data_IF_459646524841
#
_entry.id   IF_459646524841
#
_cell.length_a   1.000
_cell.length_b   1.000
_cell.length_c   1.000
_cell.angle_alpha   90.00
_cell.angle_beta   90.00
_cell.angle_gamma   90.00
#
_symmetry.space_group_name_H-M   'P 1'
#
loop_
_entity.id
_entity.type
_entity.pdbx_description
1 polymer ?
#
# COMPACT_ATOMS: atom_id res chain seq x y z
N UNK A 1 -7.55 12.17 17.27
CA UNK A 1 -6.36 11.66 17.31
C UNK A 1 -5.67 11.90 18.68
N UNK A 2 -6.05 13.07 19.45
CA UNK A 2 -5.09 13.12 20.75
C UNK A 2 -5.81 12.11 21.49
N UNK A 3 -7.04 11.72 21.29
CA UNK A 3 -7.55 10.66 22.25
C UNK A 3 -7.43 9.16 21.85
N UNK A 4 -6.98 8.90 20.96
CA UNK A 4 -6.21 7.50 20.19
C UNK A 4 -5.11 7.08 21.08
N UNK A 5 -4.28 8.59 20.88
CA UNK A 5 -2.61 8.92 21.45
C UNK A 5 -2.90 8.12 22.97
N UNK A 6 -4.13 9.10 23.72
CA UNK A 6 -4.25 8.97 24.95
C UNK A 6 -4.16 7.51 25.37
N UNK A 7 -4.98 6.56 24.45
CA UNK A 7 -5.30 5.10 24.16
C UNK A 7 -4.23 4.39 24.19
N UNK A 8 -3.27 5.00 23.89
CA UNK A 8 -1.20 4.06 23.57
C UNK A 8 -1.84 3.26 21.96
N UNK A 9 -2.51 3.83 21.35
CA UNK A 9 -2.56 3.68 19.44
C UNK A 9 -1.57 4.14 18.71
N UNK A 10 -0.80 3.91 18.00
CA UNK A 10 -0.40 3.94 17.08
C UNK A 10 -1.26 4.61 15.87
N UNK A 11 -0.56 5.87 16.08
CA UNK A 11 -1.53 7.33 15.22
C UNK A 11 -0.79 7.49 14.04
N UNK A 12 -1.18 7.74 12.59
CA UNK A 12 -0.78 8.18 11.30
C UNK A 12 -1.70 8.94 10.54
N UNK A 13 -1.27 10.34 10.20
CA UNK A 13 -1.67 10.75 9.51
C UNK A 13 -1.48 10.76 7.79
N UNK A 14 -2.41 10.51 6.96
CA UNK A 14 -2.66 10.20 6.02
C UNK A 14 -3.21 11.41 4.77
N UNK A 15 -2.72 12.06 4.51
CA UNK A 15 -2.83 13.43 3.43
C UNK A 15 -2.55 13.86 2.68
N UNK A 16 -3.21 15.07 1.51
CA UNK A 16 -2.89 15.34 0.57
C UNK A 16 -1.52 16.62 0.96
N UNK A 17 -1.52 17.02 2.16
CA UNK A 17 -0.35 17.61 2.47
C UNK A 17 -0.84 19.47 2.26
N UNK A 18 -1.82 19.45 1.22
CA UNK A 18 -1.56 21.04 1.08
C UNK A 18 -2.26 21.80 2.03
N UNK A 19 -2.72 21.50 3.10
CA UNK A 19 -3.30 22.49 3.94
C UNK A 19 -1.95 22.60 5.19
N UNK A 20 -1.27 22.28 5.43
CA UNK A 20 -0.34 21.89 6.19
C UNK A 20 0.73 23.24 6.14
N UNK A 21 0.24 23.74 6.96
CA UNK A 21 0.84 25.31 7.13
C UNK A 21 1.31 25.78 8.20
N UNK A 22 2.11 27.21 8.28
CA UNK A 22 2.57 27.33 9.76
C UNK A 22 1.84 27.64 10.77
N UNK A 23 0.73 28.05 10.07
CA UNK A 23 -0.41 28.21 11.24
C UNK A 23 -0.59 27.13 11.98
N UNK A 24 -0.89 26.13 11.08
CA UNK A 24 -1.60 25.25 11.98
C UNK A 24 -0.62 23.94 12.16
N UNK A 25 0.91 24.16 11.97
CA UNK A 25 1.86 23.03 12.21
C UNK A 25 2.59 22.47 13.79
N UNK A 26 2.17 23.99 14.48
CA UNK A 26 2.28 22.98 15.80
C UNK A 26 1.26 22.56 16.44
N UNK A 27 -0.04 22.30 16.28
CA UNK A 27 -1.02 21.95 16.55
C UNK A 27 -0.59 20.37 15.51
N UNK A 28 -0.20 20.05 14.80
CA UNK A 28 0.07 18.87 14.21
C UNK A 28 1.22 18.41 15.09
N UNK A 29 1.83 18.71 15.15
CA UNK A 29 3.01 18.52 16.29
C UNK A 29 2.52 17.92 17.55
N UNK A 30 1.91 19.02 18.43
CA UNK A 30 1.17 18.91 19.84
C UNK A 30 1.01 17.42 19.58
N UNK A 31 -0.06 16.84 18.57
CA UNK A 31 -0.54 15.66 18.51
C UNK A 31 0.47 14.39 18.50
N UNK A 32 1.63 15.03 18.16
CA UNK A 32 2.69 13.39 17.88
C UNK A 32 2.55 12.10 17.27
N UNK A 33 2.00 12.46 16.06
CA UNK A 33 2.17 11.37 15.05
C UNK A 33 3.29 10.43 14.91
N UNK A 34 2.79 9.32 14.89
CA UNK A 34 4.18 8.49 14.07
C UNK A 34 5.04 8.61 13.06
N UNK A 35 3.40 9.25 12.13
CA UNK A 35 4.01 9.22 10.75
C UNK A 35 2.68 10.09 9.92
N UNK A 36 3.06 10.74 9.19
CA UNK A 36 2.47 11.39 8.49
C UNK A 36 2.96 11.26 6.78
N UNK A 37 2.07 10.59 6.21
CA UNK A 37 2.02 10.26 4.70
C UNK A 37 1.23 11.31 3.67
N UNK A 38 1.85 12.10 2.91
CA UNK A 38 1.71 12.90 2.17
C UNK A 38 1.47 12.14 0.89
N UNK A 39 0.68 12.63 0.17
CA UNK A 39 0.00 12.50 -1.45
C UNK A 39 1.22 12.62 -1.87
N UNK A 40 2.22 12.41 -2.55
CA UNK A 40 2.74 12.96 -4.16
C UNK A 40 2.74 12.03 -5.40
N UNK A 41 2.03 12.15 -6.61
CA UNK A 41 1.67 11.40 -7.80
C UNK A 41 2.30 11.39 -8.92
N UNK A 42 3.75 12.13 -8.21
CA UNK A 42 4.96 12.52 -9.74
C UNK A 42 5.01 13.86 -9.34
N UNK A 43 6.27 14.93 -10.36
CA UNK A 43 6.76 15.90 -10.18
C UNK A 43 6.43 16.81 -10.87
N UNK A 44 6.16 17.93 -10.32
CA UNK A 44 5.54 19.65 -10.35
C UNK A 44 4.37 18.97 -11.35
N UNK A 45 4.14 19.74 -12.52
CA UNK A 45 2.93 19.40 -13.78
C UNK A 45 2.23 17.87 -13.43
N UNK A 46 3.20 17.07 -13.27
CA UNK A 46 2.33 15.59 -13.47
C UNK A 46 1.25 14.99 -12.01
N UNK A 47 2.06 15.50 -10.78
CA UNK A 47 1.09 15.29 -9.90
C UNK A 47 0.26 16.34 -9.53
N UNK A 48 0.22 17.91 -10.37
CA UNK A 48 -1.05 18.54 -10.62
C UNK A 48 -1.67 18.63 -11.39
N UNK A 49 -2.00 16.98 -12.46
CA UNK A 49 -2.55 16.83 -13.44
C UNK A 49 -3.08 15.36 -12.50
N UNK A 50 -2.83 14.89 -12.18
CA UNK A 50 -2.78 13.87 -11.33
C UNK A 50 -3.52 13.93 -10.32
N UNK A 51 -4.18 15.06 -9.57
CA UNK A 51 -5.00 15.69 -8.46
C UNK A 51 -5.52 16.96 -9.48
N UNK A 52 -6.03 17.07 -10.27
CA UNK A 52 -6.60 18.14 -10.97
C UNK A 52 -6.82 19.34 -10.04
N UNK A 53 -5.66 19.51 -9.75
CA UNK A 53 -5.13 20.93 -8.67
C UNK A 53 -3.70 21.40 -9.28
N UNK A 54 -3.98 22.65 -10.35
CA UNK A 54 -2.50 23.60 -10.10
C UNK A 54 -1.86 23.90 -9.16
N UNK A 55 -0.79 23.77 -8.70
CA UNK A 55 0.43 24.32 -7.15
C UNK A 55 -0.06 23.38 -6.17
N UNK A 56 -0.46 21.93 -6.21
CA UNK A 56 -0.49 20.81 -5.32
C UNK A 56 0.40 20.19 -5.18
N UNK A 57 1.20 20.31 -6.27
CA UNK A 57 2.76 19.87 -5.92
C UNK A 57 3.61 20.32 -4.58
N UNK A 58 3.80 21.54 -5.16
CA UNK A 58 4.51 22.79 -4.82
C UNK A 58 3.81 22.90 -3.28
N UNK A 59 2.34 22.57 -2.65
CA UNK A 59 1.72 23.09 -1.60
C UNK A 59 2.10 21.42 -1.00
N UNK A 60 2.09 20.49 -1.39
CA UNK A 60 2.09 19.49 -0.79
C UNK A 60 3.66 19.02 -0.41
N UNK A 61 4.45 19.35 -1.16
CA UNK A 61 6.14 19.26 -0.93
C UNK A 61 6.67 20.56 0.22
N UNK A 62 5.79 21.35 0.07
CA UNK A 62 5.62 22.46 1.41
C UNK A 62 5.43 22.12 2.50
N UNK A 63 4.27 21.56 2.52
CA UNK A 63 3.52 20.45 3.88
C UNK A 63 4.75 19.41 4.45
N UNK A 64 5.37 18.49 3.68
CA UNK A 64 6.39 17.98 3.91
C UNK A 64 7.96 18.26 4.77
N UNK A 65 8.13 19.84 3.95
CA UNK A 65 8.98 20.62 4.51
C UNK A 65 9.06 20.98 5.85
N UNK A 66 7.50 21.16 6.21
CA UNK A 66 6.85 22.01 7.59
C UNK A 66 7.04 20.51 8.62
N UNK A 67 6.69 19.34 8.12
CA UNK A 67 6.34 18.69 9.06
C UNK A 67 8.33 18.29 9.33
N UNK A 68 8.94 18.20 8.59
CA UNK A 68 10.44 17.53 8.79
C UNK A 68 10.90 18.84 9.53
N UNK A 69 10.97 20.21 9.23
CA UNK A 69 11.44 20.79 10.20
C UNK A 69 11.07 21.16 11.35
N UNK A 70 9.47 20.41 12.05
CA UNK A 70 8.67 20.79 13.39
C UNK A 70 9.29 19.10 13.95
N UNK A 71 10.17 18.79 13.19
CA UNK A 71 10.56 16.85 13.61
C UNK A 71 9.38 15.91 14.08
N UNK A 72 8.83 16.06 12.97
CA UNK A 72 7.27 15.25 12.61
C UNK A 72 7.93 14.12 11.33
N UNK A 73 8.12 12.82 11.26
CA UNK A 73 8.68 12.16 10.61
C UNK A 73 7.36 12.11 9.55
N UNK A 74 7.66 12.51 8.59
CA UNK A 74 7.00 12.70 7.39
C UNK A 74 7.42 11.74 6.18
N UNK A 75 6.48 11.80 4.76
CA UNK A 75 7.19 10.92 3.77
C UNK A 75 6.06 11.18 2.77
N UNK A 76 6.47 10.22 1.71
CA UNK A 76 5.64 10.20 0.15
C UNK A 76 4.88 9.28 0.44
N UNK A 77 3.56 9.20 -0.29
CA UNK A 77 2.53 8.13 -0.86
C UNK A 77 2.62 8.59 -2.19
N UNK A 78 3.03 7.39 -3.09
CA UNK A 78 2.85 7.43 -4.24
C UNK A 78 2.15 6.87 -4.73
N UNK A 79 1.03 6.49 -5.86
CA UNK A 79 0.52 5.70 -6.22
C UNK A 79 0.79 5.45 -7.84
N UNK A 80 1.26 4.10 -8.10
CA UNK A 80 1.60 4.30 -9.63
C UNK A 80 0.48 4.04 -10.59
N UNK A 81 0.38 4.51 -11.31
CA UNK A 81 -0.45 4.44 -13.05
C UNK A 81 0.35 4.55 -13.97
N UNK A 82 -0.06 4.44 -15.07
CA UNK A 82 0.81 4.63 -16.51
C UNK A 82 1.39 6.16 -16.73
N UNK A 83 0.47 6.90 -16.28
CA UNK A 83 0.49 8.19 -16.46
C UNK A 83 1.36 9.10 -15.33
N UNK A 84 2.02 8.43 -14.50
CA UNK A 84 3.24 9.17 -13.53
C UNK A 84 4.31 7.82 -13.29
N UNK A 85 4.35 6.81 -14.54
CA UNK A 85 5.62 5.82 -14.28
C UNK A 85 6.90 6.43 -14.45
N UNK A 86 6.52 7.19 -15.64
CA UNK A 86 7.95 8.21 -16.32
C UNK A 86 8.67 9.23 -15.20
N UNK A 87 7.87 9.84 -14.05
CA UNK A 87 8.63 9.98 -13.07
C UNK A 87 8.89 9.28 -12.19
N UNK A 88 9.11 8.12 -11.42
CA UNK A 88 9.23 7.40 -10.21
C UNK A 88 10.73 7.88 -10.68
N UNK A 89 11.81 7.48 -10.97
CA UNK A 89 12.88 7.97 -10.77
C UNK A 89 13.54 9.43 -10.41
N UNK A 90 12.77 10.53 -10.64
CA UNK A 90 12.11 11.61 -10.36
C UNK A 90 11.92 11.66 -8.94
N UNK A 91 11.21 10.56 -8.58
CA UNK A 91 10.62 10.43 -7.32
C UNK A 91 11.60 9.96 -6.32
N UNK A 92 12.44 9.10 -6.61
CA UNK A 92 13.43 8.68 -5.95
C UNK A 92 14.36 9.70 -5.08
N UNK A 93 15.15 9.90 -6.74
CA UNK A 93 15.74 11.78 -6.41
C UNK A 93 15.27 12.55 -5.35
N UNK A 94 13.58 12.99 -5.82
CA UNK A 94 13.31 14.01 -5.10
C UNK A 94 13.31 13.44 -2.77
N UNK A 95 13.56 12.22 -2.88
CA UNK A 95 13.39 12.14 -1.56
C UNK A 95 15.05 12.24 -0.88
N UNK A 96 15.84 11.97 -1.99
CA UNK A 96 17.23 12.49 -1.80
C UNK A 96 17.54 13.80 -1.58
N UNK A 97 16.95 14.41 -2.11
CA UNK A 97 17.07 15.90 -2.62
C UNK A 97 16.15 16.92 -1.47
N UNK A 98 15.52 16.27 -0.48
CA UNK A 98 14.35 16.80 0.23
C UNK A 98 14.59 16.27 1.44
N UNK A 99 15.31 15.02 1.83
CA UNK A 99 15.84 14.48 2.85
C UNK A 99 14.44 13.94 3.32
N UNK A 100 14.18 13.11 2.59
CA UNK A 100 12.51 12.06 3.18
C UNK A 100 12.73 10.66 3.50
N UNK A 101 12.75 10.83 4.70
CA UNK A 101 13.11 9.33 5.21
C UNK A 101 12.05 7.80 4.39
N UNK A 102 10.67 8.19 3.98
CA UNK A 102 9.98 7.44 3.96
C UNK A 102 9.38 7.21 2.41
N UNK A 103 8.82 6.37 1.76
CA UNK A 103 8.28 6.22 0.55
C UNK A 103 7.38 5.07 0.90
N UNK A 104 5.93 5.43 0.58
CA UNK A 104 5.18 4.12 0.38
C UNK A 104 4.60 4.22 -1.23
N UNK A 105 5.09 2.99 -2.23
CA UNK A 105 4.72 3.07 -3.05
C UNK A 105 3.49 2.01 -3.33
N UNK A 106 2.13 2.47 -3.50
CA UNK A 106 0.64 2.01 -3.78
C UNK A 106 0.95 1.50 -5.10
N UNK A 107 0.22 0.37 -5.59
CA UNK A 107 -0.34 -0.03 -6.76
C UNK A 107 -1.71 0.19 -6.79
N UNK A 108 -2.42 0.69 -8.00
CA UNK A 108 -3.75 1.07 -8.22
C UNK A 108 -4.79 0.02 -7.52
N UNK A 109 -5.53 0.14 -6.36
CA UNK A 109 -6.87 -0.29 -6.05
C UNK A 109 -7.95 -0.07 -6.97
N UNK A 110 -9.09 -0.70 -6.87
CA UNK A 110 -9.79 -1.07 -8.02
C UNK A 110 -11.28 -0.63 -7.21
N UNK A 111 -10.97 0.14 -5.89
CA UNK A 111 -11.98 1.27 -5.28
C UNK A 111 -12.33 2.46 -5.11
N UNK A 112 -13.43 2.51 -5.19
CA UNK A 112 -14.50 4.15 -5.48
C UNK A 112 -13.61 4.95 -6.91
N UNK A 113 -12.43 5.57 -6.77
CA UNK A 113 -12.33 6.33 -8.26
C UNK A 113 -11.34 5.30 -8.38
N UNK A 114 -10.40 4.73 -8.07
CA UNK A 114 -9.44 4.02 -8.54
C UNK A 114 -9.99 2.82 -9.66
N UNK A 115 -11.34 2.67 -9.14
CA UNK A 115 -12.26 1.47 -10.02
C UNK A 115 -12.73 2.55 -11.54
N UNK A 116 -13.05 3.52 -11.29
CA UNK A 116 -13.34 4.24 -12.44
C UNK A 116 -12.25 4.72 -13.30
N UNK A 117 -10.80 4.67 -12.99
CA UNK A 117 -10.06 4.85 -13.58
C UNK A 117 -9.07 4.12 -13.50
N UNK A 118 -9.24 2.61 -13.72
CA UNK A 118 -8.52 1.04 -13.72
C UNK A 118 -8.04 0.79 -15.15
N UNK A 119 -8.49 1.27 -16.47
CA UNK A 119 -7.91 1.23 -17.21
C UNK A 119 -6.53 2.07 -17.30
N UNK A 120 -6.13 3.03 -16.17
CA UNK A 120 -4.72 4.03 -15.79
C UNK A 120 -3.64 3.15 -15.22
N UNK A 121 -4.57 1.80 -14.77
CA UNK A 121 -3.65 0.71 -14.12
C UNK A 121 -1.96 0.88 -14.74
N UNK A 122 -1.55 0.58 -14.22
CA UNK A 122 0.13 0.51 -14.68
C UNK A 122 0.34 -0.86 -15.38
N UNK A 123 0.97 -1.04 -17.12
CA UNK A 123 1.20 -2.12 -17.19
C UNK A 123 1.91 -2.92 -16.25
N UNK A 124 1.55 -4.07 -16.77
CA UNK A 124 2.53 -5.47 -16.03
C UNK A 124 4.16 -5.13 -16.16
N UNK A 125 5.02 -4.72 -17.69
CA UNK A 125 6.14 -4.56 -17.81
C UNK A 125 6.00 -3.25 -16.68
N UNK A 126 5.55 -1.90 -16.93
CA UNK A 126 6.01 -0.71 -16.12
C UNK A 126 6.14 -1.24 -14.36
N UNK A 127 5.29 -1.74 -14.03
CA UNK A 127 5.14 -2.64 -12.88
C UNK A 127 6.32 -2.97 -12.33
N UNK A 128 6.74 -4.16 -12.80
CA UNK A 128 7.89 -4.83 -12.96
C UNK A 128 9.37 -4.00 -13.27
N UNK A 129 9.20 -2.78 -13.80
CA UNK A 129 10.63 -1.88 -14.40
C UNK A 129 10.54 -1.43 -13.03
N UNK A 130 9.44 -0.65 -12.53
CA UNK A 130 9.23 0.16 -11.27
C UNK A 130 9.73 -0.44 -9.84
N UNK A 131 9.26 -2.07 -9.69
CA UNK A 131 9.61 -2.51 -8.65
C UNK A 131 11.26 -3.04 -8.86
N UNK A 132 11.67 -3.37 -10.15
CA UNK A 132 13.42 -3.27 -9.65
C UNK A 132 13.99 -2.34 -9.68
N UNK A 133 13.93 -1.35 -10.16
CA UNK A 133 14.44 -0.07 -9.70
C UNK A 133 14.13 0.19 -8.42
N UNK A 134 13.05 0.12 -7.88
CA UNK A 134 12.86 0.14 -6.40
C UNK A 134 13.92 -0.63 -5.92
N UNK A 135 13.98 -1.91 -6.22
CA UNK A 135 14.84 -2.72 -4.63
C UNK A 135 16.26 -2.02 -5.48
N UNK A 136 16.54 -2.09 -6.83
CA UNK A 136 18.50 -1.56 -6.79
C UNK A 136 18.56 -0.40 -6.05
N UNK A 137 17.56 0.64 -6.08
CA UNK A 137 17.77 1.82 -4.99
C UNK A 137 17.90 1.76 -3.71
N UNK A 138 16.86 0.92 -3.29
CA UNK A 138 17.15 0.35 -1.55
C UNK A 138 18.64 -0.39 -1.40
N UNK A 139 19.10 -1.16 -1.94
CA UNK A 139 20.33 -1.69 -2.00
C UNK A 139 21.40 -0.65 -2.24
N UNK A 140 21.36 0.52 -3.39
CA UNK A 140 22.25 1.61 -3.17
C UNK A 140 22.33 2.38 -1.94
N UNK A 141 20.90 2.59 -1.30
CA UNK A 141 21.11 3.39 0.00
C UNK A 141 21.90 2.80 1.03
N UNK A 142 21.50 1.26 0.56
CA UNK A 142 21.81 0.33 2.08
C UNK A 142 23.19 0.57 2.19
N UNK A 143 24.14 0.55 0.71
CA UNK A 143 25.96 0.72 0.30
C UNK A 143 26.50 2.05 0.48
N UNK A 144 25.37 2.92 0.64
CA UNK A 144 25.78 4.36 1.14
C UNK A 144 25.73 4.62 2.92
N UNK A 145 25.22 3.79 3.49
CA UNK A 145 24.41 3.98 4.73
C UNK A 145 23.61 4.87 5.01
N UNK A 146 22.54 5.08 3.88
CA UNK A 146 21.37 5.79 4.17
C UNK A 146 20.48 4.94 4.61
N UNK A 147 20.05 5.28 5.54
CA UNK A 147 18.20 4.43 6.21
C UNK A 147 17.28 5.68 5.49
N UNK A 148 16.76 4.52 4.64
CA UNK A 148 15.15 4.96 4.05
C UNK A 148 14.12 3.54 4.25
N UNK A 149 13.05 3.99 4.89
CA UNK A 149 12.03 3.23 5.26
C UNK A 149 10.82 2.92 3.64
N UNK A 150 11.11 2.22 2.77
CA UNK A 150 10.54 1.81 2.01
C UNK A 150 9.31 0.81 2.20
N UNK A 151 8.04 1.24 1.85
CA UNK A 151 6.88 0.25 1.63
C UNK A 151 6.25 0.25 0.51
N UNK A 152 5.92 -1.09 -0.15
CA UNK A 152 4.95 -1.41 -1.05
C UNK A 152 3.57 -1.76 -0.44
N UNK A 153 2.79 -1.44 -1.17
CA UNK A 153 1.29 -2.18 -0.85
C UNK A 153 0.26 -1.93 -1.90
N UNK A 154 -0.83 -2.94 -1.63
CA UNK A 154 -1.77 -2.92 -2.43
C UNK A 154 -1.63 -4.10 -3.95
N UNK A 155 -0.53 -4.56 -3.82
CA UNK A 155 0.06 -5.59 -4.07
C UNK A 155 1.11 -6.22 -3.32
N UNK A 156 0.37 -7.45 -3.03
CA UNK A 156 1.57 -8.90 -2.32
C UNK A 156 1.93 -9.45 -3.06
N UNK A 157 2.14 -9.59 -4.82
CA UNK A 157 2.57 -10.00 -5.44
C UNK A 157 4.01 -9.16 -5.30
N UNK A 158 4.31 -8.59 -5.31
CA UNK A 158 5.86 -7.60 -4.52
C UNK A 158 6.59 -8.46 -3.97
N UNK A 159 6.09 -9.22 -3.09
CA UNK A 159 6.78 -9.79 -1.98
C UNK A 159 7.09 -11.05 -2.91
N UNK A 160 6.23 -11.49 -3.56
CA UNK A 160 7.42 -12.84 -4.95
C UNK A 160 8.25 -12.42 -5.78
N UNK A 161 7.72 -11.32 -6.09
CA UNK A 161 9.07 -10.93 -7.12
C UNK A 161 10.04 -10.50 -6.55
N UNK A 162 10.32 -9.60 -5.18
CA UNK A 162 11.44 -9.64 -4.29
C UNK A 162 12.19 -10.61 -3.84
N UNK A 163 11.24 -11.82 -3.94
CA UNK A 163 11.96 -12.89 -3.47
C UNK A 163 12.92 -13.76 -5.04
N UNK A 164 12.33 -13.67 -5.96
CA UNK A 164 12.81 -14.14 -6.97
C UNK A 164 14.28 -12.61 -7.43
N UNK A 165 14.05 -11.80 -7.30
CA UNK A 165 14.97 -10.93 -7.22
C UNK A 165 16.20 -11.09 -6.46
N UNK A 166 15.81 -11.18 -5.34
CA UNK A 166 16.52 -12.11 -4.23
C UNK A 166 17.94 -13.02 -4.42
N UNK A 167 16.91 -14.17 -5.07
CA UNK A 167 17.46 -15.55 -5.37
C UNK A 167 18.24 -14.78 -6.90
N UNK A 168 18.30 -14.29 -7.65
CA UNK A 168 19.02 -14.08 -8.80
C UNK A 168 20.12 -12.94 -8.10
N UNK A 169 20.13 -12.33 -7.10
CA UNK A 169 21.14 -11.57 -7.17
C UNK A 169 22.00 -11.49 -5.37
N UNK A 170 21.41 -12.27 -4.42
CA UNK A 170 21.44 -12.68 -2.94
C UNK A 170 20.79 -14.39 -2.96
N UNK A 171 21.28 -15.18 -3.37
CA UNK A 171 21.12 -16.74 -3.37
C UNK A 171 20.77 -17.55 -1.93
N UNK A 172 22.23 -16.72 -1.17
CA UNK A 172 22.34 -17.64 0.35
C UNK A 172 21.40 -16.95 0.64
N UNK A 173 20.46 -15.72 0.38
CA UNK A 173 19.62 -15.04 1.44
C UNK A 173 17.91 -15.68 1.40
N UNK A 174 18.00 -16.58 0.33
CA UNK A 174 16.49 -16.95 -0.25
C UNK A 174 16.04 -17.47 1.38
N UNK A 175 16.23 -18.49 1.58
CA UNK A 175 15.61 -19.40 3.31
C UNK A 175 15.42 -18.12 3.99
N UNK A 176 16.41 -17.30 4.36
CA UNK A 176 16.03 -16.35 5.08
C UNK A 176 14.52 -14.95 4.84
N UNK A 177 14.60 -14.76 3.75
CA UNK A 177 13.86 -13.63 3.09
C UNK A 177 12.09 -14.74 3.15
N UNK A 178 12.71 -15.45 2.97
CA UNK A 178 10.89 -16.55 1.98
C UNK A 178 10.54 -16.72 3.48
N UNK A 179 10.82 -16.95 4.39
CA UNK A 179 10.79 -17.68 5.97
C UNK A 179 9.88 -16.07 6.35
N UNK A 180 10.67 -14.76 6.51
CA UNK A 180 10.58 -13.60 6.90
C UNK A 180 8.78 -13.38 6.04
N UNK A 181 8.69 -13.32 4.85
CA UNK A 181 7.48 -13.03 4.11
C UNK A 181 6.52 -14.27 4.44
N UNK A 182 6.76 -14.87 4.56
CA UNK A 182 5.58 -16.39 4.95
C UNK A 182 5.09 -15.86 6.00
N UNK A 183 6.14 -15.24 7.35
CA UNK A 183 5.56 -14.91 8.57
C UNK A 183 4.51 -13.67 8.61
N UNK A 184 4.60 -12.75 7.71
CA UNK A 184 4.70 -11.63 7.06
C UNK A 184 2.50 -12.10 6.91
N UNK A 185 3.05 -13.06 6.11
CA UNK A 185 1.35 -13.82 5.28
C UNK A 185 0.77 -13.18 4.56
N UNK A 186 1.10 -12.18 3.83
CA UNK A 186 0.64 -11.40 2.75
C UNK A 186 -0.77 -10.41 2.58
N UNK A 187 -1.72 -10.33 2.43
CA UNK A 187 -2.81 -9.66 2.25
C UNK A 187 -3.51 -10.03 3.53
N UNK A 188 -3.69 -8.88 4.51
CA UNK A 188 -4.33 -9.07 5.72
C UNK A 188 -6.01 -8.33 5.83
N UNK A 189 -6.61 -8.02 4.63
CA UNK A 189 -7.66 -7.49 4.61
C UNK A 189 -8.70 -8.85 5.19
N UNK A 190 -9.37 -7.75 5.88
CA UNK A 190 -10.45 -9.03 7.10
C UNK A 190 -10.18 -9.23 8.04
N UNK A 191 -9.00 -9.61 8.04
CA UNK A 191 -8.11 -10.53 9.66
C UNK A 191 -7.30 -9.02 9.92
N UNK A 192 -6.20 -8.39 9.86
CA UNK A 192 -5.47 -7.54 10.40
C UNK A 192 -5.92 -6.16 10.07
N UNK A 193 -6.22 -6.02 8.65
CA UNK A 193 -6.78 -4.78 8.28
C UNK A 193 -8.53 -4.50 8.41
N UNK A 194 -8.90 -3.61 9.12
CA UNK A 194 -10.10 -2.95 9.16
C UNK A 194 -10.60 -1.45 8.29
N UNK A 195 -11.55 -1.00 7.73
CA UNK A 195 -11.82 0.70 7.86
C UNK A 195 -13.12 0.55 8.38
N UNK A 196 -13.20 1.73 9.46
CA UNK A 196 -14.62 2.01 9.99
C UNK A 196 -14.52 3.52 9.00
N UNK A 197 -15.63 3.57 8.03
CA UNK A 197 -15.85 4.94 7.84
C UNK A 197 -16.85 6.28 8.38
N UNK A 198 -16.77 6.89 8.12
CA UNK A 198 -17.40 8.32 8.57
C UNK A 198 -18.71 8.29 9.07
N UNK A 199 -19.27 7.49 8.50
CA UNK A 199 -20.75 6.97 9.28
C UNK A 199 -20.98 5.62 10.15
N UNK A 200 -19.65 5.48 10.11
CA UNK A 200 -19.53 4.09 11.24
C UNK A 200 -19.39 2.85 10.45
N UNK A 201 -19.67 2.37 9.48
CA UNK A 201 -19.92 1.41 8.81
C UNK A 201 -18.59 0.41 8.90
N UNK A 202 -18.02 -0.45 9.03
CA UNK A 202 -17.13 -1.42 8.97
C UNK A 202 -17.01 -2.27 7.55
N UNK A 203 -15.97 -2.02 7.10
CA UNK A 203 -15.42 -2.61 6.23
C UNK A 203 -13.93 -3.56 6.01
N UNK A 204 -13.99 -4.44 5.33
CA UNK A 204 -12.83 -5.42 5.00
C UNK A 204 -11.61 -5.02 5.00
N UNK A 205 -11.65 -3.67 4.47
CA UNK A 205 -10.34 -3.09 3.89
C UNK A 205 -10.77 -1.06 3.62
N UNK A 206 -10.03 -0.67 3.44
CA UNK A 206 -10.33 0.46 2.95
C UNK A 206 -10.70 1.19 1.27
N UNK A 207 -10.78 -0.25 0.86
CA UNK A 207 -11.42 -0.01 -0.71
C UNK A 207 -12.67 -0.72 -0.88
N UNK A 208 -13.32 -1.58 0.29
CA UNK A 208 -14.88 -2.49 -0.09
C UNK A 208 -15.77 -1.20 0.54
N UNK A 209 -15.46 -0.10 0.21
CA UNK A 209 -16.44 1.01 -0.14
C UNK A 209 -17.81 0.80 -0.23
N UNK A 210 -18.11 0.03 -0.97
CA UNK A 210 -19.93 -0.69 -0.98
C UNK A 210 -20.20 -2.15 -0.29
N UNK A 211 -19.36 -2.27 0.33
CA UNK A 211 -19.77 -3.43 1.38
C UNK A 211 -19.25 -3.32 3.26
N UNK A 212 -20.59 -3.25 3.66
CA UNK A 212 -20.82 -2.84 4.87
C UNK A 212 -21.08 -4.41 5.50
N UNK A 213 -20.24 -4.63 6.68
CA UNK A 213 -20.00 -5.30 7.60
C UNK A 213 -21.22 -5.22 8.95
N UNK A 214 -21.50 -3.89 9.02
CA UNK A 214 -22.51 -3.81 10.06
C UNK A 214 -22.08 -2.12 10.48
N UNK A 215 -22.83 -1.69 11.35
CA UNK A 215 -22.34 -0.41 11.90
C UNK A 215 -21.87 -0.48 13.54
N UNK A 216 -20.83 0.30 13.75
CA UNK A 216 -19.99 0.18 15.02
C UNK A 216 -21.61 1.07 16.34
N UNK A 217 -22.06 1.94 15.43
CA UNK A 217 -23.13 2.41 15.94
C UNK A 217 -24.64 1.52 16.86
N UNK A 218 -24.48 0.45 15.91
CA UNK A 218 -25.63 -0.59 16.27
C UNK A 218 -24.97 -1.93 16.96
N UNK A 219 -23.87 -2.36 16.59
CA UNK A 219 -23.21 -3.26 17.00
C UNK A 219 -21.61 -3.15 17.59
N UNK A 220 -21.15 -3.59 19.03
CA UNK A 220 -19.54 -3.57 19.13
C UNK A 220 -18.81 -4.13 17.92
N UNK A 221 -17.42 -3.63 17.42
CA UNK A 221 -16.94 -3.67 16.54
C UNK A 221 -16.31 -5.20 16.83
N UNK A 222 -16.12 -5.71 18.10
CA UNK A 222 -15.37 -6.65 18.25
C UNK A 222 -16.51 -8.34 17.26
N UNK A 223 -18.00 -7.97 18.09
CA UNK A 223 -18.84 -8.32 17.57
C UNK A 223 -19.25 -8.55 15.95
N UNK A 224 -18.98 -7.36 15.09
CA UNK A 224 -18.84 -7.13 13.33
C UNK A 224 -17.56 -8.22 13.23
N UNK A 225 -16.49 -7.98 13.31
CA UNK A 225 -15.58 -8.01 13.36
C UNK A 225 -15.23 -9.73 13.49
N UNK A 226 -15.45 -9.73 14.63
CA UNK A 226 -15.59 -11.56 14.69
C UNK A 226 -16.94 -12.88 14.30
N UNK A 227 -17.80 -11.72 13.67
CA UNK A 227 -19.01 -12.30 12.83
C UNK A 227 -18.13 -13.19 11.37
N UNK A 228 -18.49 -14.54 11.65
CA UNK A 228 -17.71 -15.21 10.28
C UNK A 228 -19.12 -15.83 9.17
N UNK A 229 -20.29 -15.38 9.67
CA UNK A 229 -21.40 -15.84 9.02
C UNK A 229 -21.81 -15.21 7.55
N UNK A 230 -20.80 -13.65 7.78
CA UNK A 230 -20.96 -13.48 6.11
C UNK A 230 -20.03 -13.86 5.58
N UNK A 231 -20.37 -14.31 4.00
CA UNK A 231 -19.35 -15.30 3.35
C UNK A 231 -18.22 -14.52 2.69
N UNK A 232 -18.36 -13.41 2.45
CA UNK A 232 -16.72 -12.48 2.42
C UNK A 232 -16.41 -12.53 3.70
N UNK A 233 -16.58 -12.22 4.39
CA UNK A 233 -15.44 -12.22 5.94
C UNK A 233 -15.30 -13.85 6.64
N UNK A 234 -15.81 -14.81 6.09
CA UNK A 234 -15.53 -16.34 6.44
C UNK A 234 -14.45 -16.47 5.38
N UNK A 235 -14.62 -16.54 4.21
CA UNK A 235 -13.42 -16.19 3.44
C UNK A 235 -12.08 -15.82 3.42
N UNK A 236 -12.21 -14.31 3.67
CA UNK A 236 -11.31 -13.55 3.95
C UNK A 236 -10.30 -14.19 5.32
N UNK A 237 -11.22 -14.39 6.53
CA UNK A 237 -10.09 -15.20 7.50
C UNK A 237 -9.83 -16.87 7.17
N UNK A 238 -10.90 -17.60 6.24
CA UNK A 238 -10.57 -19.47 6.01
C UNK A 238 -8.68 -18.88 5.72
N UNK A 239 -7.95 -19.95 6.10
CA UNK A 239 -6.50 -20.16 6.10
C UNK A 239 -6.46 -21.53 5.23
N UNK A 240 -6.28 -21.97 4.03
CA UNK A 240 -5.63 -21.03 2.94
C UNK A 240 -7.16 -20.26 3.06
N UNK A 241 -7.15 -19.50 2.17
CA UNK A 241 -8.46 -18.53 1.50
C UNK A 241 -8.93 -19.61 -0.25
N UNK A 242 -10.00 -19.36 -0.18
CA UNK A 242 -10.90 -20.58 -1.13
C UNK A 242 -10.81 -19.89 -2.31
N UNK A 243 -9.14 -19.40 -3.16
CA UNK A 243 -8.63 -18.95 -3.99
C UNK A 243 -8.75 -20.04 -5.38
N UNK A 244 -8.92 -19.19 -6.10
CA UNK A 244 -9.44 -20.03 -7.31
C UNK A 244 -8.52 -19.07 -8.82
N UNK A 245 -9.14 -20.06 -10.12
CA UNK A 245 -7.67 -19.50 -10.87
C UNK A 245 -6.55 -19.73 -10.79
N UNK A 246 -6.09 -18.95 -11.49
CA UNK A 246 -4.25 -18.70 -10.99
C UNK A 246 -3.72 -18.64 -9.93
N UNK A 247 -4.84 -17.69 -9.04
CA UNK A 247 -3.71 -17.59 -7.58
C UNK A 247 -4.57 -18.97 -6.83
N UNK A 248 -5.35 -19.64 -7.11
CA UNK A 248 -5.57 -20.90 -6.46
C UNK A 248 -4.37 -22.08 -6.84
N UNK A 249 -3.95 -21.94 -7.91
CA UNK A 249 -2.79 -22.80 -8.18
C UNK A 249 -1.41 -22.54 -7.62
N UNK A 250 -1.08 -20.65 -7.41
CA UNK A 250 -0.10 -20.84 -7.16
C UNK A 250 0.70 -20.74 -5.96
N UNK A 251 2.23 -21.47 -5.90
CA UNK A 251 3.03 -21.99 -4.92
C UNK A 251 3.15 -20.57 -3.78
N UNK A 252 3.08 -19.68 -3.88
CA UNK A 252 3.30 -18.59 -2.98
C UNK A 252 2.08 -17.98 -2.46
N UNK A 253 0.75 -18.76 -2.45
CA UNK A 253 -0.64 -18.50 -1.37
C UNK A 253 0.27 -18.03 0.12
N UNK A 254 1.30 -18.84 0.84
CA UNK A 254 1.46 -18.09 1.83
C UNK A 254 1.73 -16.82 2.08
N UNK A 255 2.79 -16.80 0.93
CA UNK A 255 3.16 -15.15 0.95
C UNK A 255 2.45 -14.03 0.19
N UNK A 256 1.57 -14.55 -0.08
CA UNK A 256 0.91 -13.61 -1.18
C UNK A 256 -0.48 -13.72 -0.18
N UNK A 257 -0.92 -14.35 0.09
CA UNK A 257 -2.59 -14.71 0.48
C UNK A 257 -3.73 -13.96 -0.64
N UNK A 258 -3.50 -14.46 -1.97
CA UNK A 258 -4.32 -13.85 -3.13
C UNK A 258 -4.37 -12.65 -3.33
N UNK A 259 -3.25 -11.74 -2.98
CA UNK A 259 -3.87 -10.29 -2.85
C UNK A 259 -4.64 -9.82 -2.41
N UNK A 260 -4.96 -8.06 -2.50
CA UNK A 260 -6.22 -7.40 -2.25
C UNK A 260 -7.46 -7.94 -3.37
N UNK A 261 -8.57 -8.89 -3.05
CA UNK A 261 -9.67 -9.04 -3.56
C UNK A 261 -10.80 -8.21 -4.07
N UNK A 262 -10.50 -6.82 -3.75
CA UNK A 262 -11.42 -6.00 -3.94
C UNK A 262 -11.16 -6.11 -5.82
N UNK A 263 -9.81 -6.29 -6.22
CA UNK A 263 -9.97 -6.26 -8.17
C UNK A 263 -10.20 -7.02 -8.73
N UNK A 264 -10.29 -8.42 -7.84
CA UNK A 264 -11.24 -9.50 -8.62
C UNK A 264 -12.81 -9.98 -8.46
N UNK A 265 -13.39 -9.16 -7.21
CA UNK A 265 -14.54 -8.64 -7.01
C UNK A 265 -14.90 -7.73 -8.21
N UNK A 266 -13.91 -7.03 -8.24
CA UNK A 266 -14.76 -5.45 -9.52
C UNK A 266 -14.66 -5.94 -11.17
N UNK A 267 -13.52 -7.30 -11.26
CA UNK A 267 -14.00 -7.39 -12.64
C UNK A 267 -14.65 -8.86 -12.95
N UNK A 268 -14.43 -10.13 -11.92
CA UNK A 268 -15.42 -10.79 -12.18
C UNK A 268 -16.80 -10.98 -11.50
N UNK A 269 -16.55 -10.24 -10.69
CA UNK A 269 -18.19 -10.03 -9.14
C UNK A 269 -17.59 -11.30 -8.29
N UNK A 270 -16.61 -11.73 -8.11
CA UNK A 270 -16.42 -12.93 -7.54
C UNK A 270 -14.60 -12.62 -6.64
N UNK A 271 -14.89 -12.64 -5.23
CA UNK A 271 -13.75 -11.93 -4.74
C UNK A 271 -12.60 -13.40 -4.30
N UNK A 272 -13.21 -14.25 -4.97
CA UNK A 272 -12.07 -15.51 -5.14
C UNK A 272 -11.62 -15.96 -6.04
N UNK A 273 -11.41 -15.29 -7.25
CA UNK A 273 -11.08 -15.27 -8.67
C UNK A 273 -9.70 -14.73 -8.08
N UNK A 274 -8.54 -15.19 -9.50
CA UNK A 274 -7.67 -14.76 -9.72
C UNK A 274 -7.13 -13.12 -9.47
N UNK A 275 -6.22 -12.28 -9.04
CA UNK A 275 -6.14 -11.35 -9.11
C UNK A 275 -5.59 -10.19 -10.27
N UNK A 276 -6.41 -9.65 -11.13
CA UNK A 276 -5.77 -9.20 -12.16
C UNK A 276 -4.61 -8.14 -11.98
N UNK A 277 -4.53 -7.88 -11.09
CA UNK A 277 -2.97 -7.03 -11.01
C UNK A 277 -1.95 -7.99 -10.40
N UNK A 278 -1.78 -9.31 -11.02
CA UNK A 278 -0.93 -9.75 -10.54
C UNK A 278 -0.02 -9.33 -11.93
N UNK A 279 1.19 -9.37 -11.68
CA UNK A 279 2.22 -9.02 -12.76
C UNK A 279 3.36 -10.12 -12.91
N UNK A 280 3.14 -11.24 -11.91
CA UNK A 280 4.24 -12.67 -12.11
C UNK A 280 3.77 -13.29 -13.12
N UNK A 281 4.59 -13.66 -14.15
CA UNK A 281 4.87 -14.43 -14.83
C UNK A 281 4.03 -16.30 -14.21
N UNK A 282 3.79 -16.99 -15.07
CA UNK A 282 3.15 -18.16 -14.59
C UNK A 282 4.45 -18.98 -14.21
N UNK A 283 5.81 -18.78 -14.97
CA UNK A 283 6.80 -19.55 -14.55
C UNK A 283 7.44 -18.99 -12.89
N UNK A 284 7.10 -17.77 -12.97
CA UNK A 284 6.75 -17.21 -11.43
C UNK A 284 6.67 -17.96 -10.43
N UNK A 285 5.40 -18.34 -10.33
CA UNK A 285 4.05 -18.84 -9.35
C UNK A 285 4.14 -20.04 -9.96
N UNK A 286 4.55 -21.43 -10.44
CA UNK A 286 4.50 -22.34 -10.67
C UNK A 286 5.30 -23.70 -9.57
N UNK A 287 6.50 -22.78 -9.19
CA UNK A 287 7.50 -23.63 -8.29
C UNK A 287 8.09 -22.57 -7.17
N UNK A 288 8.89 -23.62 -5.96
CA UNK A 288 9.26 -23.17 -5.43
C UNK A 288 10.58 -22.11 -5.94
N UNK A 289 11.23 -20.81 -5.29
CA UNK A 289 12.70 -20.28 -5.69
C UNK A 289 13.59 -21.30 -5.13
N UNK A 290 13.49 -22.15 -4.31
CA UNK A 290 14.57 -22.98 -3.53
C UNK A 290 15.63 -23.36 -4.67
#
# INVERSE_FOLDING_TARGET
SRRAKAMGFYVALSSNGTLITQQNISQISEINYQYVGVSLDGIGATHDKFRQKPGSFSASLAGIGLCRDNGIKAGIRFTLTQDNVEDFPNMLKLMDDEDIDKFYLSHLNYGGRGNKNRKDDAAFKMTRDVMYQLFEQCLKWEQQGIEREIVTGNNDADAVYFLHWVKKNYPQQVGHIKAKLEQWGGNASGVNVANIDNLGHVHPDTFWWNYSLGNVKDRAFSDIWGDVSDPLMAGMKASPRPLKGRCGSCYYQVICNGNTRVRAQQIYQDPWQEDPGCYLDDSEISASVD
#
